data_IF_759006447171
#
_entry.id   IF_759006447171
#
_cell.length_a   1.000
_cell.length_b   1.000
_cell.length_c   1.000
_cell.angle_alpha   90.00
_cell.angle_beta   90.00
_cell.angle_gamma   90.00
#
_symmetry.space_group_name_H-M   'P 1'
#
loop_
_entity.id
_entity.type
_entity.pdbx_description
1 polymer ?
#
# COMPACT_ATOMS: atom_id res chain seq x y z
N UNK A 1 14.23 1.47 0.42
CA UNK A 1 14.08 1.50 1.87
C UNK A 1 12.91 2.67 1.28
N UNK A 2 11.91 2.77 1.44
CA UNK A 2 10.37 3.67 1.20
C UNK A 2 10.04 4.14 2.84
N UNK A 3 10.74 5.75 2.73
CA UNK A 3 9.72 6.66 3.82
C UNK A 3 7.98 6.94 3.26
N UNK A 4 7.18 7.42 4.38
CA UNK A 4 6.13 7.99 4.31
C UNK A 4 6.57 9.50 4.77
N UNK A 5 6.33 10.48 3.69
CA UNK A 5 6.28 11.57 4.00
C UNK A 5 4.95 12.68 4.45
N UNK A 6 4.96 13.56 5.77
CA UNK A 6 3.93 13.86 6.19
C UNK A 6 3.66 15.46 5.87
N UNK A 7 2.65 15.94 5.34
CA UNK A 7 2.89 17.61 5.13
C UNK A 7 1.36 17.94 4.45
N UNK A 8 1.48 19.13 4.14
CA UNK A 8 0.63 20.22 3.63
C UNK A 8 0.86 19.73 1.61
N UNK A 9 -0.08 19.14 0.83
CA UNK A 9 0.08 19.24 -0.59
C UNK A 9 1.11 18.30 -1.23
N UNK A 10 1.95 17.19 -0.42
CA UNK A 10 3.32 17.27 -0.40
C UNK A 10 3.37 16.18 -2.26
N UNK A 11 2.26 15.74 -2.32
CA UNK A 11 1.77 14.99 -3.82
C UNK A 11 1.94 15.22 -4.75
N UNK A 12 2.09 17.23 -4.79
CA UNK A 12 2.10 17.68 -5.96
C UNK A 12 2.95 17.09 -6.82
N UNK A 13 3.89 17.33 -6.27
CA UNK A 13 5.20 17.06 -7.28
C UNK A 13 5.61 15.83 -7.56
N UNK A 14 4.43 14.90 -7.10
CA UNK A 14 4.54 12.97 -7.21
C UNK A 14 4.75 12.58 -8.57
N UNK A 15 5.00 11.72 -9.06
CA UNK A 15 4.87 11.25 -10.68
C UNK A 15 3.53 10.07 -9.96
N UNK A 16 2.76 10.16 -11.21
CA UNK A 16 1.35 9.84 -10.81
C UNK A 16 1.89 8.06 -11.65
N UNK A 17 1.31 6.93 -11.08
CA UNK A 17 1.30 5.94 -11.45
C UNK A 17 0.22 5.15 -11.07
N UNK A 18 -0.11 3.93 -11.86
CA UNK A 18 -1.46 3.05 -12.31
C UNK A 18 -0.41 2.16 -10.80
N UNK A 19 -1.47 1.77 -9.91
CA UNK A 19 -1.09 0.70 -9.11
C UNK A 19 -2.70 -0.05 -9.10
N UNK A 20 -2.50 -1.28 -8.02
CA UNK A 20 -3.58 -2.18 -7.63
C UNK A 20 -3.04 -2.52 -6.66
N UNK A 21 -4.14 -3.08 -5.89
CA UNK A 21 -3.96 -3.48 -4.46
C UNK A 21 -5.50 -4.73 -4.76
N UNK A 22 -4.98 -6.00 -3.74
CA UNK A 22 -6.17 -6.61 -3.91
C UNK A 22 -6.62 -6.95 -1.76
N UNK A 23 -7.81 -6.86 -1.97
CA UNK A 23 -8.81 -7.15 -0.18
C UNK A 23 -8.76 -8.65 -0.52
N UNK A 24 -7.84 -9.59 -0.02
CA UNK A 24 -7.74 -11.38 0.08
C UNK A 24 -8.82 -11.23 1.51
N UNK A 25 -9.86 -12.01 1.37
CA UNK A 25 -10.52 -11.93 2.24
C UNK A 25 -10.19 -13.82 3.19
N UNK A 26 -10.68 -13.67 4.36
CA UNK A 26 -10.78 -15.08 4.99
C UNK A 26 -12.20 -15.61 4.36
N UNK A 27 -12.47 -17.30 4.64
CA UNK A 27 -13.66 -17.90 3.67
C UNK A 27 -14.69 -17.32 4.56
N UNK A 28 -15.19 -16.96 5.85
CA UNK A 28 -15.71 -15.92 6.62
C UNK A 28 -16.32 -14.16 6.06
N UNK A 29 -15.10 -14.23 5.25
CA UNK A 29 -15.30 -12.78 5.24
C UNK A 29 -14.85 -11.80 6.14
N UNK A 30 -14.77 -12.03 7.84
CA UNK A 30 -14.48 -11.20 8.55
C UNK A 30 -12.59 -10.46 8.69
N UNK A 31 -12.06 -11.52 8.46
CA UNK A 31 -10.90 -10.98 8.65
C UNK A 31 -10.13 -10.53 7.15
N UNK A 32 -9.38 -9.67 6.72
CA UNK A 32 -8.03 -9.05 5.33
C UNK A 32 -7.32 -9.47 5.77
N UNK A 33 -6.19 -10.22 4.83
CA UNK A 33 -4.72 -10.04 4.53
C UNK A 33 -4.22 -9.02 4.69
N UNK A 34 -3.33 -8.52 5.07
CA UNK A 34 -2.17 -7.64 5.51
C UNK A 34 -0.66 -7.88 4.91
N UNK A 35 -0.18 -7.12 4.20
CA UNK A 35 1.32 -7.74 4.61
C UNK A 35 1.97 -6.44 5.13
N UNK A 36 3.42 -6.83 6.21
CA UNK A 36 3.66 -6.23 7.03
C UNK A 36 5.18 -5.43 5.75
N UNK A 37 5.60 -4.26 5.18
CA UNK A 37 6.23 -4.09 4.62
C UNK A 37 8.20 -4.62 5.28
N UNK A 38 8.49 -5.28 4.36
CA UNK A 38 10.42 -5.70 4.99
C UNK A 38 11.16 -4.07 4.84
N UNK A 39 10.50 -3.09 4.54
CA UNK A 39 11.42 -2.05 4.00
C UNK A 39 11.78 -1.16 4.80
N UNK A 40 9.96 -0.69 5.41
CA UNK A 40 9.76 0.28 6.59
C UNK A 40 9.06 -0.38 7.54
N UNK A 41 8.40 -1.60 7.81
CA UNK A 41 7.52 -2.35 8.68
C UNK A 41 6.19 -1.44 8.54
N UNK A 42 5.99 -0.78 7.79
CA UNK A 42 4.26 -0.56 7.53
C UNK A 42 3.30 -2.06 7.19
N UNK A 43 2.41 -1.95 7.73
CA UNK A 43 1.32 -2.82 6.97
C UNK A 43 0.37 -2.01 5.90
N UNK A 44 0.31 -3.06 4.82
CA UNK A 44 -0.74 -2.44 3.26
C UNK A 44 -1.64 -3.58 2.79
N UNK A 45 -2.42 -3.33 2.17
CA UNK A 45 -3.08 -4.99 1.22
C UNK A 45 -1.88 -5.23 0.49
N UNK A 46 -1.88 -6.45 0.19
CA UNK A 46 -1.24 -6.84 -0.89
C UNK A 46 -1.31 -6.34 -2.30
N UNK A 47 -0.59 -5.59 -2.88
CA UNK A 47 -0.31 -4.66 -4.18
C UNK A 47 1.13 -4.41 -5.14
N UNK A 48 0.86 -3.51 -6.07
CA UNK A 48 1.80 -3.25 -6.59
C UNK A 48 1.70 -2.22 -7.60
N UNK A 49 2.45 -1.37 -7.53
CA UNK A 49 2.20 -0.60 -9.30
C UNK A 49 2.46 -1.56 -10.20
N UNK A 50 1.20 -1.01 -11.35
CA UNK A 50 1.33 -1.65 -12.76
C UNK A 50 2.58 -1.15 -13.50
N UNK A 51 2.93 -2.44 -14.40
CA UNK A 51 3.77 -1.97 -15.27
C UNK A 51 2.96 -1.49 -16.67
#
# INVERSE_FOLDING_TARGET
MSQVLYGPRLGKEGKVRVGCSAVIFDETRQKVLLTKRADNGRWCLPGGGME
#
